data_IF_723642450397
#
_entry.id   IF_723642450397
#
_cell.length_a   1.000
_cell.length_b   1.000
_cell.length_c   1.000
_cell.angle_alpha   90.00
_cell.angle_beta   90.00
_cell.angle_gamma   90.00
#
_symmetry.space_group_name_H-M   'P 1'
#
loop_
_entity.id
_entity.type
_entity.pdbx_description
1 polymer ?
#
# COMPACT_ATOMS: atom_id res chain seq x y z
N UNK A 1 -80.52 18.03 -14.40
CA UNK A 1 -80.04 17.31 -13.45
C UNK A 1 -78.69 16.84 -14.37
N UNK A 2 -77.55 17.66 -14.22
CA UNK A 2 -75.74 16.98 -14.27
C UNK A 2 -75.57 16.98 -13.00
N UNK A 3 -74.98 16.28 -13.18
CA UNK A 3 -73.44 15.06 -11.68
C UNK A 3 -72.45 15.85 -12.25
N UNK A 4 -72.34 16.59 -11.13
CA UNK A 4 -70.71 17.49 -10.72
C UNK A 4 -69.60 16.33 -10.34
N UNK A 5 -68.11 16.57 -11.34
CA UNK A 5 -67.13 15.53 -11.45
C UNK A 5 -66.47 16.02 -10.91
N UNK A 6 -66.23 15.88 -9.24
CA UNK A 6 -65.11 16.88 -9.07
C UNK A 6 -63.61 16.03 -9.16
N UNK A 7 -62.58 16.55 -10.33
CA UNK A 7 -61.28 16.22 -10.29
C UNK A 7 -60.41 16.07 -9.23
N UNK A 8 -60.20 14.69 -8.13
CA UNK A 8 -59.26 15.34 -7.47
C UNK A 8 -57.64 15.33 -8.00
N UNK A 9 -56.81 16.64 -7.88
CA UNK A 9 -55.78 16.72 -8.61
C UNK A 9 -54.65 16.33 -7.77
N UNK A 10 -54.43 15.54 -7.77
CA UNK A 10 -52.66 14.28 -7.51
C UNK A 10 -51.75 14.91 -6.99
N UNK A 11 -51.40 15.20 -5.22
CA UNK A 11 -49.67 16.03 -5.02
C UNK A 11 -48.71 15.18 -5.34
N UNK A 12 -48.16 15.54 -6.59
CA UNK A 12 -46.91 14.43 -6.79
C UNK A 12 -45.92 15.01 -5.87
N UNK A 13 -44.99 13.84 -4.65
CA UNK A 13 -44.37 14.48 -4.08
C UNK A 13 -43.10 14.73 -4.47
N UNK A 14 -42.73 16.41 -4.38
CA UNK A 14 -41.34 17.07 -4.57
C UNK A 14 -39.88 15.43 -4.03
N UNK A 15 -39.01 15.41 -4.71
CA UNK A 15 -37.97 14.96 -4.57
C UNK A 15 -36.95 16.10 -3.17
N UNK A 16 -36.49 15.32 -2.08
CA UNK A 16 -36.09 15.84 -1.42
C UNK A 16 -34.81 15.80 -1.65
N UNK A 17 -33.29 17.16 -2.04
CA UNK A 17 -32.31 17.37 -2.10
C UNK A 17 -31.55 16.28 -1.35
N UNK A 18 -31.03 14.94 -1.21
CA UNK A 18 -30.44 13.85 -0.44
C UNK A 18 -28.61 14.13 -1.54
N UNK A 19 -28.59 15.48 -0.94
CA UNK A 19 -26.75 15.76 -1.54
C UNK A 19 -26.47 16.43 0.00
N UNK A 20 -25.36 15.24 0.49
CA UNK A 20 -24.48 16.07 1.79
C UNK A 20 -23.78 15.27 2.72
N UNK A 21 -24.61 13.69 2.49
CA UNK A 21 -23.84 12.41 3.31
C UNK A 21 -22.64 11.74 3.15
N UNK A 22 -22.90 11.26 1.44
CA UNK A 22 -22.00 10.09 0.68
C UNK A 22 -20.57 11.08 0.80
N UNK A 23 -19.84 12.31 0.61
CA UNK A 23 -18.49 12.45 1.14
C UNK A 23 -17.96 12.34 2.12
N UNK A 24 -18.19 12.65 3.21
CA UNK A 24 -18.44 12.59 4.50
C UNK A 24 -17.83 10.67 4.99
N UNK A 25 -18.60 10.43 4.78
CA UNK A 25 -18.91 8.82 5.21
C UNK A 25 -17.49 7.97 4.20
N UNK A 26 -17.38 8.09 3.18
CA UNK A 26 -16.37 7.79 2.57
C UNK A 26 -15.14 8.17 3.09
N UNK A 27 -14.55 9.46 2.99
CA UNK A 27 -13.36 9.79 4.34
C UNK A 27 -13.16 8.94 5.59
N UNK A 28 -14.16 8.87 6.33
CA UNK A 28 -14.31 8.31 7.50
C UNK A 28 -13.95 6.70 7.02
N UNK A 29 -14.83 6.07 6.34
CA UNK A 29 -14.68 4.60 6.23
C UNK A 29 -12.77 4.49 5.10
N UNK A 30 -12.01 4.80 4.59
CA UNK A 30 -10.95 5.00 4.18
C UNK A 30 -10.00 5.13 5.53
N UNK A 31 -10.19 6.03 6.38
CA UNK A 31 -9.27 6.46 7.70
C UNK A 31 -9.37 5.06 8.69
N UNK A 32 -10.55 4.78 8.70
CA UNK A 32 -10.86 3.62 9.34
C UNK A 32 -9.99 2.14 8.87
N UNK A 33 -10.02 2.10 7.38
CA UNK A 33 -9.45 1.09 6.84
C UNK A 33 -8.28 1.09 6.94
N UNK A 34 -7.87 2.27 6.66
CA UNK A 34 -5.92 2.45 6.76
C UNK A 34 -5.54 2.25 7.89
N UNK A 35 -6.09 2.59 9.11
CA UNK A 35 -5.75 1.82 10.20
C UNK A 35 -5.52 0.88 10.71
N UNK A 36 -6.94 0.16 9.93
CA UNK A 36 -7.16 -1.51 10.36
C UNK A 36 -5.39 -1.99 9.58
N UNK A 37 -5.36 -1.51 8.30
CA UNK A 37 -4.23 -2.52 7.52
C UNK A 37 -3.11 -1.86 7.93
N UNK A 38 -2.91 -0.69 8.64
CA UNK A 38 -1.39 -0.63 9.24
C UNK A 38 -1.49 -1.24 10.63
N UNK A 39 -2.20 -1.62 11.06
CA UNK A 39 -2.35 -2.55 12.52
C UNK A 39 -2.00 -4.07 12.35
N UNK A 40 -2.76 -4.61 11.18
CA UNK A 40 -2.33 -6.23 10.29
C UNK A 40 -1.18 -6.15 9.53
N UNK A 41 -0.56 -4.84 9.33
CA UNK A 41 1.08 -5.03 8.57
C UNK A 41 1.94 -4.68 9.27
N UNK A 42 3.10 -5.59 9.13
CA UNK A 42 4.56 -5.81 9.99
C UNK A 42 5.33 -4.55 8.96
N UNK A 43 4.95 -4.66 7.59
CA UNK A 43 5.79 -4.28 7.01
C UNK A 43 4.60 -3.62 5.61
N UNK A 44 4.80 -2.12 5.01
CA UNK A 44 4.76 -1.53 4.15
C UNK A 44 5.39 -1.55 2.93
N UNK A 45 4.89 -1.50 1.55
CA UNK A 45 5.90 -1.31 0.55
C UNK A 45 5.51 0.00 -0.24
N UNK A 46 6.43 0.47 -0.25
CA UNK A 46 6.67 2.02 -1.07
C UNK A 46 7.05 1.97 -2.35
N UNK A 47 5.98 1.91 -3.21
CA UNK A 47 6.23 1.94 -4.61
C UNK A 47 7.03 3.59 -5.21
N UNK A 48 7.89 3.51 -5.74
CA UNK A 48 8.87 4.76 -5.90
C UNK A 48 8.59 4.68 -7.55
N UNK A 49 8.41 5.73 -8.37
CA UNK A 49 7.87 6.28 -9.80
C UNK A 49 9.31 5.83 -10.44
N UNK A 50 9.30 4.92 -11.26
CA UNK A 50 10.76 3.95 -12.10
C UNK A 50 11.19 3.26 -11.51
N UNK A 51 11.31 3.00 -10.14
CA UNK A 51 11.86 2.04 -9.30
C UNK A 51 11.72 0.75 -9.01
N UNK A 52 11.59 -0.26 -8.34
CA UNK A 52 10.90 -0.98 -8.04
C UNK A 52 10.62 -0.64 -6.26
N UNK A 53 9.65 -1.89 -5.71
CA UNK A 53 8.59 -1.39 -4.32
C UNK A 53 9.71 -1.84 -3.74
N UNK A 54 9.72 -1.09 -2.27
CA UNK A 54 10.57 -1.44 -1.28
C UNK A 54 9.81 -1.43 0.23
N UNK A 55 9.95 -2.72 0.10
CA UNK A 55 9.48 -3.37 1.62
C UNK A 55 10.11 -2.00 2.44
N UNK A 56 9.23 -1.34 4.13
CA UNK A 56 9.50 -0.44 5.11
C UNK A 56 8.94 -1.45 6.14
N UNK A 57 9.62 -1.56 7.12
CA UNK A 57 8.57 -1.40 8.24
C UNK A 57 8.48 0.14 9.31
N UNK A 58 7.26 0.09 9.57
CA UNK A 58 6.79 1.42 9.86
C UNK A 58 6.12 1.80 11.32
N UNK A 59 5.54 2.85 11.55
CA UNK A 59 4.40 3.00 12.69
C UNK A 59 3.35 3.85 11.78
N UNK A 60 2.02 4.02 12.29
CA UNK A 60 1.16 4.19 12.52
C UNK A 60 0.85 5.05 13.10
N UNK A 61 0.46 6.50 13.26
CA UNK A 61 0.33 7.45 14.25
C UNK A 61 -0.59 8.19 13.08
N UNK A 62 -2.30 9.16 14.08
CA UNK A 62 -2.72 10.14 13.50
C UNK A 62 -2.67 10.11 11.42
N UNK A 63 -2.83 9.11 11.28
CA UNK A 63 -3.30 8.70 9.73
C UNK A 63 -1.96 8.67 8.90
N UNK A 64 -1.02 8.88 9.15
CA UNK A 64 0.28 8.83 8.49
C UNK A 64 1.42 8.12 8.72
N UNK A 65 1.87 7.23 8.25
CA UNK A 65 2.55 6.07 8.36
C UNK A 65 4.52 6.90 8.81
N UNK A 66 4.97 6.54 9.60
CA UNK A 66 6.63 6.67 9.83
C UNK A 66 7.52 5.80 9.72
N UNK A 67 8.36 6.28 8.49
CA UNK A 67 9.58 5.27 8.30
C UNK A 67 11.17 5.67 8.52
N UNK A 68 11.85 5.10 9.29
CA UNK A 68 13.49 5.17 9.59
C UNK A 68 14.21 4.93 8.34
N UNK A 69 15.08 5.58 7.58
CA UNK A 69 16.15 5.07 6.22
C UNK A 69 17.47 5.38 7.19
N UNK A 70 18.94 5.00 6.81
CA UNK A 70 19.80 5.17 7.02
C UNK A 70 21.02 4.15 7.76
N UNK A 71 22.30 4.61 8.19
CA UNK A 71 22.84 3.84 8.77
C UNK A 71 22.47 3.07 9.98
N UNK A 72 22.41 1.34 9.65
CA UNK A 72 21.93 0.15 10.81
C UNK A 72 20.54 0.08 11.01
N UNK A 73 19.67 1.11 10.46
CA UNK A 73 18.23 1.17 9.76
C UNK A 73 18.06 0.25 7.76
N UNK A 74 16.92 0.34 7.87
CA UNK A 74 16.28 -0.19 6.72
C UNK A 74 16.99 0.81 5.75
N UNK A 75 16.70 0.05 4.68
CA UNK A 75 17.60 1.14 3.60
C UNK A 75 16.39 1.34 2.29
N UNK A 76 15.96 2.74 2.43
CA UNK A 76 15.45 3.27 1.26
C UNK A 76 16.16 4.14 0.17
N UNK A 77 15.75 3.97 -0.90
CA UNK A 77 15.94 5.16 -2.01
C UNK A 77 15.83 6.76 -1.25
N UNK A 78 16.37 7.66 -1.85
CA UNK A 78 15.58 8.95 -1.43
C UNK A 78 14.19 8.63 -2.07
N UNK A 79 12.96 9.40 -1.15
CA UNK A 79 11.86 9.45 -1.77
C UNK A 79 10.91 10.22 -1.96
N UNK A 80 10.65 9.99 -3.59
CA UNK A 80 9.57 11.55 -4.21
C UNK A 80 8.33 12.35 -3.15
N UNK A 81 8.01 13.21 -3.63
CA UNK A 81 7.13 13.76 -2.72
C UNK A 81 5.89 13.35 -2.91
N UNK A 82 5.73 12.59 -4.48
CA UNK A 82 4.37 11.67 -4.91
C UNK A 82 4.84 10.19 -5.04
N UNK A 83 4.59 9.01 -4.12
CA UNK A 83 4.21 7.47 -4.34
C UNK A 83 3.10 6.68 -4.14
N UNK A 84 3.20 5.52 -3.88
CA UNK A 84 2.71 4.82 -3.60
C UNK A 84 2.82 3.95 -2.35
N UNK A 85 1.91 3.77 -1.61
CA UNK A 85 2.27 2.28 -0.61
C UNK A 85 1.35 1.65 -0.80
N UNK A 86 2.09 0.76 -0.32
CA UNK A 86 0.78 -0.70 -0.46
C UNK A 86 1.00 -1.76 1.01
N UNK A 87 0.09 -1.47 1.91
CA UNK A 87 0.12 -2.62 3.47
C UNK A 87 -0.44 -3.67 3.12
N UNK A 88 0.49 -4.66 3.54
CA UNK A 88 0.40 -6.24 3.61
C UNK A 88 0.09 -6.80 4.72
N UNK A 89 -0.71 -7.90 4.58
CA UNK A 89 -0.95 -8.25 6.06
C UNK A 89 0.53 -9.32 6.31
N UNK A 90 0.57 -8.90 7.74
CA UNK A 90 2.16 -9.79 8.13
C UNK A 90 1.68 -11.38 8.65
N UNK A 91 0.59 -11.69 8.28
CA UNK A 91 0.10 -13.59 8.43
C UNK A 91 0.47 -13.99 7.26
N UNK A 92 -0.15 -13.42 5.98
CA UNK A 92 -0.10 -13.78 4.78
C UNK A 92 0.41 -13.36 3.81
N UNK A 93 0.79 -12.28 3.62
CA UNK A 93 2.00 -11.17 3.17
C UNK A 93 0.29 -10.76 1.46
N UNK A 94 -0.64 -10.86 1.82
CA UNK A 94 -1.07 -10.36 0.99
C UNK A 94 -1.26 -8.90 0.65
N UNK A 95 -2.19 -8.09 -0.16
CA UNK A 95 -2.03 -7.05 -0.37
C UNK A 95 -3.65 -6.89 0.92
N UNK A 96 -3.29 -5.40 2.16
CA UNK A 96 -4.69 -4.97 2.15
C UNK A 96 -5.40 -3.70 1.48
N UNK A 97 -4.42 -2.75 1.58
CA UNK A 97 -4.30 -1.73 0.55
C UNK A 97 -3.40 -1.11 0.06
N UNK A 98 -3.58 -0.72 -0.98
CA UNK A 98 -2.76 -0.06 -2.07
C UNK A 98 -3.62 1.77 -2.15
N UNK A 99 -2.93 2.68 -1.83
CA UNK A 99 -3.18 4.34 -2.03
C UNK A 99 -1.74 4.86 -2.16
N UNK A 100 -2.62 6.15 -2.80
CA UNK A 100 -1.20 6.86 -3.46
C UNK A 100 -0.76 7.82 -1.80
N UNK A 101 0.13 8.21 -1.43
CA UNK A 101 0.98 9.23 -0.47
C UNK A 101 1.70 9.87 -1.03
N UNK A 102 1.74 11.06 0.01
CA UNK A 102 2.52 12.13 0.03
C UNK A 102 4.16 11.94 0.64
N UNK A 103 5.45 11.72 0.63
CA UNK A 103 6.27 11.91 1.64
C UNK A 103 7.15 13.05 2.14
N UNK A 104 7.26 13.41 3.07
CA UNK A 104 7.98 14.43 3.35
C UNK A 104 8.80 14.18 4.39
N UNK A 105 10.32 14.87 4.59
CA UNK A 105 10.57 14.37 5.59
C UNK A 105 10.74 14.97 6.57
N UNK A 106 10.85 14.23 7.73
CA UNK A 106 10.62 14.79 9.25
C UNK A 106 11.94 15.08 9.56
N UNK A 107 12.21 16.19 10.16
CA UNK A 107 13.63 17.04 10.87
C UNK A 107 13.45 17.26 12.41
N UNK A 108 14.62 17.40 12.84
CA UNK A 108 14.19 17.27 14.67
C UNK A 108 13.62 18.88 15.13
N UNK A 109 13.17 19.50 13.95
CA UNK A 109 12.53 21.06 14.31
C UNK A 109 11.00 21.10 14.05
N UNK A 110 10.42 19.76 13.56
CA UNK A 110 9.27 19.52 13.09
C UNK A 110 8.56 19.08 14.37
N UNK A 111 7.25 19.84 14.33
CA UNK A 111 6.64 19.19 15.89
C UNK A 111 5.79 18.16 15.71
N UNK A 112 6.11 16.94 14.50
CA UNK A 112 5.90 15.67 14.46
C UNK A 112 6.92 14.68 15.02
N UNK A 113 8.53 15.58 15.08
CA UNK A 113 9.44 14.19 15.44
C UNK A 113 9.36 13.71 16.54
N UNK A 114 9.08 14.37 17.72
CA UNK A 114 9.14 13.84 18.97
C UNK A 114 8.12 12.29 19.03
N UNK A 115 6.99 12.56 18.58
CA UNK A 115 5.88 11.87 18.35
C UNK A 115 6.28 10.33 17.90
N UNK A 116 6.93 10.87 16.31
CA UNK A 116 7.54 10.09 15.60
C UNK A 116 8.67 9.04 15.90
N UNK A 117 9.56 9.48 16.17
CA UNK A 117 10.44 8.87 16.97
C UNK A 117 10.41 7.93 17.73
N UNK A 118 9.54 8.17 18.90
CA UNK A 118 9.15 7.29 20.04
C UNK A 118 8.45 6.48 19.91
N UNK A 119 7.74 6.44 19.08
CA UNK A 119 6.87 5.59 18.17
C UNK A 119 7.72 4.28 17.86
N UNK A 120 8.68 5.22 16.27
CA UNK A 120 9.31 4.37 16.36
C UNK A 120 10.04 3.53 16.47
N UNK A 121 11.14 4.03 18.01
CA UNK A 121 12.09 3.52 18.73
C UNK A 121 10.94 2.20 19.92
N UNK A 122 10.19 2.69 19.96
CA UNK A 122 9.05 1.38 20.59
C UNK A 122 8.96 0.35 20.12
N UNK A 123 8.04 0.62 18.64
CA UNK A 123 8.65 -0.34 17.85
C UNK A 123 9.50 -1.47 17.18
N UNK A 124 10.72 -0.60 17.90
CA UNK A 124 12.00 -1.20 16.84
C UNK A 124 12.34 -3.11 17.88
N UNK A 125 12.74 -3.70 17.08
CA UNK A 125 12.99 -5.42 18.05
C UNK A 125 14.25 -5.03 18.04
N UNK A 126 15.14 -4.53 17.67
CA UNK A 126 16.77 -4.75 18.36
C UNK A 126 17.27 -2.77 18.28
N UNK A 127 17.06 -2.13 19.40
CA UNK A 127 17.73 -1.29 19.55
C UNK A 127 19.24 -1.54 20.04
N UNK A 128 20.22 -1.05 19.18
CA UNK A 128 21.83 -0.51 19.59
C UNK A 128 21.76 0.40 20.73
N UNK A 129 22.69 -0.45 21.79
CA UNK A 129 23.21 0.74 22.65
C UNK A 129 23.31 2.18 22.38
N UNK A 130 22.84 2.73 23.60
CA UNK A 130 23.11 4.39 23.01
C UNK A 130 21.71 5.24 22.88
N UNK A 131 21.83 6.43 22.86
CA UNK A 131 20.48 7.23 22.35
C UNK A 131 20.22 7.33 20.79
N UNK A 132 19.30 5.91 20.51
CA UNK A 132 18.82 5.69 19.55
C UNK A 132 18.28 7.35 18.85
N UNK A 133 17.80 7.96 19.13
CA UNK A 133 17.05 9.15 18.34
C UNK A 133 17.79 10.15 18.22
N UNK A 134 19.02 10.58 19.28
CA UNK A 134 19.86 11.16 19.07
C UNK A 134 20.67 10.70 17.46
N UNK A 135 21.19 9.37 17.07
CA UNK A 135 21.69 9.08 16.16
C UNK A 135 20.84 9.12 15.08
N UNK A 136 19.55 8.92 15.05
CA UNK A 136 18.60 9.37 13.62
C UNK A 136 18.31 11.11 13.36
N UNK A 137 18.53 11.63 14.37
CA UNK A 137 18.92 13.17 14.20
C UNK A 137 20.21 13.45 13.08
N UNK A 138 21.04 12.98 13.63
CA UNK A 138 22.38 12.74 13.07
C UNK A 138 22.72 12.68 11.81
N UNK A 139 22.02 10.84 11.76
CA UNK A 139 23.00 10.21 10.49
C UNK A 139 21.57 9.28 9.73
N UNK A 140 20.46 9.72 9.70
CA UNK A 140 18.94 8.79 9.46
C UNK A 140 17.91 9.96 8.85
N UNK A 141 17.26 9.63 7.80
CA UNK A 141 16.45 9.97 7.45
C UNK A 141 14.71 9.35 7.81
N UNK A 142 14.26 10.23 8.68
CA UNK A 142 12.56 10.38 9.05
C UNK A 142 11.86 10.30 7.70
N UNK A 143 10.92 9.58 7.30
CA UNK A 143 9.87 10.39 6.17
C UNK A 143 8.40 9.54 6.92
N UNK A 144 7.48 10.64 6.62
CA UNK A 144 6.32 10.72 6.59
C UNK A 144 5.61 10.57 5.98
N UNK A 145 5.13 9.43 5.40
CA UNK A 145 4.53 9.07 4.44
C UNK A 145 2.39 9.14 4.97
N UNK A 146 2.03 10.14 4.22
CA UNK A 146 0.43 10.33 4.73
C UNK A 146 -0.54 10.03 3.09
N UNK A 147 -1.21 9.15 3.47
CA UNK A 147 -1.72 8.84 2.41
C UNK A 147 -2.93 9.75 1.89
N UNK A 148 -3.40 9.96 0.32
CA UNK A 148 -4.13 10.66 0.30
C UNK A 148 -5.36 9.80 -0.75
N UNK A 149 -6.08 10.70 -0.90
CA UNK A 149 -6.81 10.77 -2.23
C UNK A 149 -8.01 9.21 -2.06
N UNK A 150 -8.04 8.37 -3.17
CA UNK A 150 -8.52 6.98 -2.96
C UNK A 150 -7.44 6.02 -2.98
N UNK A 151 -8.27 4.90 -2.06
CA UNK A 151 -7.41 3.92 -2.62
C UNK A 151 -7.34 3.18 -4.08
N UNK A 152 -6.31 2.72 -4.72
CA UNK A 152 -6.03 1.99 -5.76
C UNK A 152 -6.53 0.67 -5.53
N UNK A 153 -6.03 0.11 -4.76
CA UNK A 153 -7.01 -1.18 -4.25
C UNK A 153 -7.32 -1.49 -2.98
N UNK A 154 -8.09 -2.31 -2.38
CA UNK A 154 -8.76 -1.79 -1.62
C UNK A 154 -9.54 -3.40 -1.47
N UNK A 155 -10.73 -3.89 0.25
CA UNK A 155 -11.09 -4.85 -0.10
C UNK A 155 -12.17 -4.66 -0.99
N UNK A 156 -12.42 -5.87 -1.89
CA UNK A 156 -13.48 -5.86 -2.78
C UNK A 156 -12.76 -5.16 -4.51
N UNK A 157 -12.09 -4.78 -4.06
CA UNK A 157 -11.49 -4.11 -5.48
C UNK A 157 -9.71 -4.39 -5.49
N UNK A 158 -9.37 -5.59 -5.66
CA UNK A 158 -8.14 -5.81 -6.25
C UNK A 158 -8.00 -6.66 -7.52
N UNK A 159 -6.89 -5.65 -7.83
CA UNK A 159 -6.39 -6.26 -9.63
C UNK A 159 -5.76 -7.64 -9.22
N UNK A 160 -5.81 -8.54 -9.85
CA UNK A 160 -5.88 -10.00 -10.86
C UNK A 160 -4.69 -9.89 -10.99
N UNK A 161 -3.56 -8.82 -11.34
CA UNK A 161 -1.91 -9.15 -11.79
C UNK A 161 -1.08 -9.05 -10.36
N UNK A 162 -0.46 -10.14 -10.88
CA UNK A 162 0.85 -10.67 -9.03
C UNK A 162 1.81 -9.49 -8.91
N UNK A 163 1.45 -7.80 -9.87
CA UNK A 163 2.41 -7.06 -9.25
C UNK A 163 4.04 -7.54 -9.54
N UNK A 164 4.19 -8.75 -10.01
CA UNK A 164 5.68 -9.49 -10.34
C UNK A 164 6.27 -8.62 -11.17
N UNK A 165 7.52 -7.80 -11.06
CA UNK A 165 8.38 -7.12 -11.94
C UNK A 165 9.27 -8.78 -12.77
N UNK A 166 9.28 -8.67 -14.22
CA UNK A 166 9.85 -9.58 -14.50
C UNK A 166 11.22 -9.65 -14.01
N UNK A 167 12.22 -10.64 -13.62
CA UNK A 167 13.83 -10.46 -13.40
C UNK A 167 14.48 -10.14 -14.76
N UNK A 168 15.74 -9.09 -14.61
CA UNK A 168 16.23 -8.78 -15.62
C UNK A 168 16.97 -10.19 -16.21
N UNK A 169 17.01 -10.14 -17.19
CA UNK A 169 18.04 -10.83 -18.05
C UNK A 169 19.48 -11.21 -17.58
N UNK A 170 19.47 -12.09 -16.76
CA UNK A 170 21.22 -12.30 -16.01
C UNK A 170 21.53 -13.54 -16.92
N UNK A 171 23.46 -14.08 -17.01
CA UNK A 171 23.68 -14.92 -17.40
C UNK A 171 23.80 -16.24 -17.08
N UNK A 172 23.00 -16.31 -15.42
CA UNK A 172 22.08 -17.87 -15.10
C UNK A 172 20.85 -17.70 -16.14
N UNK A 173 20.17 -16.79 -16.00
CA UNK A 173 18.94 -16.65 -16.70
C UNK A 173 18.59 -17.14 -18.19
N UNK A 174 18.95 -19.06 -18.28
CA UNK A 174 18.58 -19.88 -19.57
C UNK A 174 17.28 -18.77 -20.74
N UNK A 175 17.40 -17.70 -20.79
CA UNK A 175 16.21 -17.62 -21.81
C UNK A 175 16.30 -18.14 -23.27
N UNK A 176 17.38 -19.63 -23.32
CA UNK A 176 17.35 -20.40 -24.43
C UNK A 176 16.84 -21.95 -24.52
N UNK A 177 17.51 -22.37 -23.15
CA UNK A 177 17.70 -23.65 -23.12
C UNK A 177 16.49 -24.41 -21.99
N UNK A 178 16.15 -24.79 -22.31
CA UNK A 178 15.26 -25.83 -21.42
C UNK A 178 16.17 -27.34 -20.87
N UNK A 179 16.11 -27.57 -19.89
CA UNK A 179 16.79 -28.99 -19.40
C UNK A 179 16.36 -30.42 -19.98
N UNK A 180 16.47 -30.68 -20.45
CA UNK A 180 16.06 -32.20 -21.89
C UNK A 180 14.83 -32.98 -20.85
N UNK A 181 14.75 -32.66 -19.90
CA UNK A 181 13.85 -33.94 -18.53
C UNK A 181 12.61 -32.76 -18.65
N UNK A 182 12.57 -31.72 -19.11
CA UNK A 182 11.22 -30.83 -18.78
C UNK A 182 10.13 -30.84 -20.77
N UNK A 183 11.22 -31.11 -21.66
CA UNK A 183 10.83 -31.36 -23.02
C UNK A 183 10.06 -32.63 -22.92
N UNK A 184 9.45 -33.24 -22.36
CA UNK A 184 9.06 -34.87 -22.34
C UNK A 184 9.84 -36.02 -23.53
N UNK A 185 10.23 -37.14 -22.61
CA UNK A 185 11.05 -37.29 -23.77
C UNK A 185 10.31 -37.96 -24.98
N UNK A 186 11.06 -38.03 -26.47
CA UNK A 186 10.85 -38.03 -27.91
C UNK A 186 9.74 -39.09 -27.76
N UNK A 187 8.96 -38.96 -27.93
CA UNK A 187 8.17 -40.57 -28.28
C UNK A 187 9.18 -41.57 -29.24
N UNK A 188 9.48 -42.71 -28.91
CA UNK A 188 10.37 -43.38 -29.92
C UNK A 188 9.02 -44.35 -30.67
N UNK A 189 9.23 -43.88 -32.14
CA UNK A 189 8.41 -44.87 -33.05
C UNK A 189 9.26 -45.65 -33.00
N UNK A 190 8.32 -47.04 -32.41
CA UNK A 190 8.96 -48.58 -32.50
C UNK A 190 8.78 -49.21 -33.86
N UNK A 191 9.56 -48.66 -34.92
CA UNK A 191 10.15 -49.22 -36.54
C UNK A 191 9.30 -50.77 -36.37
N UNK A 192 8.49 -50.62 -37.52
CA UNK A 192 7.63 -51.88 -38.06
C UNK A 192 8.56 -52.49 -38.39
N UNK A 193 9.01 -53.53 -38.12
CA UNK A 193 9.86 -54.24 -38.71
C UNK A 193 8.93 -54.89 -39.51
N UNK A 194 9.18 -55.44 -41.12
CA UNK A 194 8.70 -56.08 -41.98
C UNK A 194 9.91 -57.46 -42.48
#
# INVERSE_FOLDING_TARGET
>A
MPADHHRGRGRFPTPSPTRGRTRLQGVTDVDALLAEAAKKSGLLWVDVPGDRAWPAWHVWLDGTAYVVTGPGEQSLPALPPDLTVTFRSKDNGGRLVTIPARAAVVTPDDPTWEAATTALKASRLNSPAGDTVARWAAEATVYALTPHGEALEAPGRYSLDSGAAQPPPTPATTSGWRPWHIKGRPKWRRGTRH
#
